data_IF_586866159298
#
_entry.id   IF_586866159298
#
_cell.length_a   1.000
_cell.length_b   1.000
_cell.length_c   1.000
_cell.angle_alpha   90.00
_cell.angle_beta   90.00
_cell.angle_gamma   90.00
#
_symmetry.space_group_name_H-M   'P 1'
#
loop_
_entity.id
_entity.type
_entity.pdbx_description
1 polymer ?
#
# COMPACT_ATOMS: atom_id res chain seq x y z
N UNK A 1 23.67 -14.06 -19.90
CA UNK A 1 23.44 -12.55 -20.14
C UNK A 1 22.94 -12.12 -18.49
N UNK A 2 24.04 -11.45 -17.71
CA UNK A 2 23.11 -10.62 -16.58
C UNK A 2 22.07 -9.71 -17.09
N UNK A 3 21.61 -9.68 -15.76
CA UNK A 3 20.29 -8.52 -16.51
C UNK A 3 20.67 -7.67 -15.59
N UNK A 4 20.14 -6.22 -16.26
CA UNK A 4 21.01 -5.11 -15.88
C UNK A 4 19.51 -3.99 -15.22
N UNK A 5 19.61 -3.28 -14.55
CA UNK A 5 18.83 -2.50 -13.48
C UNK A 5 19.39 -1.44 -12.71
N UNK A 6 18.27 -0.28 -13.37
CA UNK A 6 18.27 1.31 -12.95
C UNK A 6 18.88 0.87 -11.26
N UNK A 7 19.31 1.19 -9.96
CA UNK A 7 19.13 1.64 -8.76
C UNK A 7 18.64 2.93 -8.22
N UNK A 8 17.70 3.29 -7.89
CA UNK A 8 17.40 4.56 -7.55
C UNK A 8 18.12 4.20 -5.60
N UNK A 9 18.55 5.01 -5.24
CA UNK A 9 19.25 4.99 -4.02
C UNK A 9 18.92 6.07 -3.02
N UNK A 10 18.27 6.18 -2.11
CA UNK A 10 17.86 7.58 -1.06
C UNK A 10 19.23 7.70 0.05
N UNK A 11 20.13 8.19 0.01
CA UNK A 11 21.42 8.54 1.09
C UNK A 11 21.02 9.16 2.37
N UNK A 12 19.79 9.61 2.19
CA UNK A 12 19.07 9.63 3.72
C UNK A 12 17.64 9.19 4.50
N UNK A 13 17.41 7.84 3.32
CA UNK A 13 16.17 7.15 4.05
C UNK A 13 16.82 6.19 4.76
N UNK A 14 15.97 6.23 6.13
CA UNK A 14 16.38 5.09 7.53
C UNK A 14 16.92 5.84 8.94
N UNK A 15 17.48 4.60 9.23
CA UNK A 15 18.48 4.66 10.58
C UNK A 15 20.02 4.44 10.15
N UNK A 16 20.19 3.65 9.35
CA UNK A 16 21.02 3.13 9.33
C UNK A 16 22.34 3.94 8.31
N UNK A 17 23.93 3.43 7.93
CA UNK A 17 24.50 3.99 7.56
C UNK A 17 24.39 3.91 5.90
N UNK A 18 24.15 4.88 4.87
CA UNK A 18 23.65 4.89 3.92
C UNK A 18 24.87 4.13 2.90
N UNK A 19 26.31 4.18 3.49
CA UNK A 19 27.43 3.48 2.60
C UNK A 19 27.38 2.18 2.93
N UNK A 20 27.14 1.99 4.04
CA UNK A 20 27.42 0.03 4.48
C UNK A 20 26.13 -0.40 4.04
N UNK A 21 24.85 0.13 4.08
CA UNK A 21 23.76 -0.28 3.13
C UNK A 21 23.58 -0.39 1.51
N UNK A 22 24.03 0.48 1.27
CA UNK A 22 24.76 0.57 -0.24
C UNK A 22 25.58 -0.74 -1.04
N UNK A 23 26.41 -1.12 -0.05
CA UNK A 23 27.40 -1.69 -0.02
C UNK A 23 26.52 -3.38 -0.01
N UNK A 24 26.01 -3.51 1.00
CA UNK A 24 24.66 -4.54 1.27
C UNK A 24 23.93 -4.64 -0.12
N UNK A 25 23.67 -4.25 -0.31
CA UNK A 25 22.55 -4.09 -2.00
C UNK A 25 23.62 -4.01 -3.27
N UNK A 26 24.77 -3.65 -3.55
CA UNK A 26 25.68 -4.40 -3.95
C UNK A 26 26.01 -5.88 -4.30
N UNK A 27 26.56 -5.74 -2.55
CA UNK A 27 27.40 -7.06 -2.68
C UNK A 27 26.11 -8.34 -2.91
N UNK A 28 24.72 -8.25 -2.50
CA UNK A 28 24.03 -9.32 -3.21
C UNK A 28 23.24 -9.02 -4.51
N UNK A 29 23.23 -7.96 -5.21
CA UNK A 29 22.08 -7.54 -6.24
C UNK A 29 23.66 -7.99 -7.90
N UNK A 30 24.76 -7.27 -7.48
CA UNK A 30 25.94 -7.23 -8.73
C UNK A 30 25.97 -8.57 -9.23
N UNK A 31 26.30 -9.29 -8.73
CA UNK A 31 26.41 -11.17 -8.97
C UNK A 31 25.41 -11.40 -10.07
N UNK A 32 24.75 -10.95 -10.01
CA UNK A 32 23.48 -11.59 -11.48
C UNK A 32 22.98 -10.22 -12.21
N UNK A 33 22.73 -8.75 -11.98
CA UNK A 33 22.36 -7.62 -12.12
C UNK A 33 23.25 -6.79 -12.58
N UNK A 34 23.14 -6.06 -13.31
CA UNK A 34 24.18 -4.99 -13.80
C UNK A 34 23.46 -3.78 -13.37
N UNK A 35 24.42 -2.96 -12.15
CA UNK A 35 23.64 -1.99 -11.90
C UNK A 35 23.81 -0.76 -12.36
N UNK A 36 23.38 0.08 -12.50
CA UNK A 36 23.19 1.68 -12.64
C UNK A 36 22.87 2.59 -11.50
N UNK A 37 23.53 2.87 -11.35
CA UNK A 37 23.04 3.42 -9.62
C UNK A 37 23.05 4.59 -9.38
N UNK A 38 21.67 5.42 -8.93
CA UNK A 38 21.61 6.72 -9.14
C UNK A 38 21.57 6.90 -7.56
N UNK A 39 21.93 8.33 -7.15
CA UNK A 39 21.82 8.92 -6.24
C UNK A 39 20.50 10.45 -6.20
N UNK A 40 19.77 10.45 -4.87
CA UNK A 40 18.71 11.11 -4.49
C UNK A 40 19.77 12.44 -4.03
N UNK A 41 19.23 13.54 -4.42
CA UNK A 41 20.04 14.66 -3.51
C UNK A 41 18.68 15.58 -3.25
N UNK A 42 19.12 16.42 -2.69
CA UNK A 42 18.15 18.09 -2.32
C UNK A 42 17.42 18.36 -3.42
N UNK A 43 18.15 18.26 -4.54
CA UNK A 43 17.79 18.99 -5.84
C UNK A 43 17.13 18.18 -6.80
N UNK A 44 17.51 17.18 -6.59
CA UNK A 44 17.14 15.90 -7.68
C UNK A 44 16.01 14.51 -6.55
N UNK A 45 15.21 14.61 -7.51
CA UNK A 45 13.79 13.88 -6.55
C UNK A 45 13.93 12.12 -7.29
N UNK A 46 13.52 11.14 -6.67
CA UNK A 46 13.38 9.50 -6.95
C UNK A 46 12.79 9.86 -8.56
N UNK A 47 11.66 10.49 -8.17
CA UNK A 47 10.57 10.26 -9.63
C UNK A 47 11.55 10.85 -10.87
N UNK A 48 12.13 12.25 -10.76
CA UNK A 48 12.79 12.45 -11.70
C UNK A 48 14.14 11.75 -12.47
N UNK A 49 15.01 10.57 -11.11
CA UNK A 49 15.68 9.57 -11.43
C UNK A 49 14.80 8.24 -12.12
N UNK A 50 13.60 8.21 -11.52
CA UNK A 50 12.64 7.29 -12.61
C UNK A 50 12.53 7.56 -13.93
N UNK A 51 11.93 8.62 -14.29
CA UNK A 51 11.85 9.12 -15.48
C UNK A 51 12.55 9.34 -16.51
N UNK A 52 13.64 9.36 -16.15
CA UNK A 52 15.16 9.75 -16.73
C UNK A 52 15.50 8.15 -17.36
N UNK A 53 14.79 7.08 -16.04
CA UNK A 53 15.32 5.75 -16.49
C UNK A 53 14.36 5.26 -17.73
N UNK A 54 13.08 4.96 -17.77
CA UNK A 54 12.01 5.05 -18.21
C UNK A 54 12.24 5.63 -19.56
N UNK A 55 12.55 6.76 -19.87
CA UNK A 55 13.05 7.34 -21.16
C UNK A 55 14.47 7.04 -21.45
N UNK A 56 15.30 6.28 -21.08
CA UNK A 56 16.36 5.38 -21.49
C UNK A 56 16.12 3.69 -21.63
N UNK A 57 14.19 3.62 -21.41
CA UNK A 57 14.14 1.98 -21.82
C UNK A 57 14.63 1.55 -21.32
N UNK A 58 14.81 1.45 -19.89
CA UNK A 58 15.16 0.01 -19.08
C UNK A 58 14.00 -0.76 -18.80
N UNK A 59 14.65 -2.28 -18.62
CA UNK A 59 13.40 -3.52 -18.25
C UNK A 59 13.40 -3.21 -16.28
N UNK A 60 14.12 -2.86 -15.82
CA UNK A 60 13.98 -2.75 -14.43
C UNK A 60 14.59 -1.43 -13.69
N UNK A 61 13.93 -1.16 -13.25
CA UNK A 61 13.99 -0.15 -12.00
C UNK A 61 14.07 -0.56 -10.41
N UNK A 62 14.88 -0.34 -9.56
CA UNK A 62 14.77 -0.78 -8.08
C UNK A 62 14.95 0.70 -7.45
N UNK A 63 14.07 0.83 -6.22
CA UNK A 63 14.08 2.12 -5.64
C UNK A 63 14.37 1.77 -4.28
N UNK A 64 15.36 2.41 -3.47
CA UNK A 64 16.01 2.25 -2.16
C UNK A 64 15.72 3.20 -1.60
N UNK A 65 14.84 3.12 -0.83
CA UNK A 65 14.39 4.06 0.26
C UNK A 65 13.03 4.51 0.91
N UNK A 66 12.63 5.15 1.95
CA UNK A 66 11.20 5.26 2.89
C UNK A 66 10.00 5.60 1.56
N UNK A 67 9.05 5.55 2.27
CA UNK A 67 7.94 5.19 1.75
C UNK A 67 7.71 6.15 0.46
N UNK A 68 7.72 7.70 0.72
CA UNK A 68 7.69 8.77 -0.08
C UNK A 68 8.65 8.53 -1.60
N UNK A 69 9.94 7.93 -1.27
CA UNK A 69 11.11 7.92 -2.18
C UNK A 69 10.73 6.61 -3.53
N UNK A 70 9.75 5.24 -2.31
CA UNK A 70 9.19 4.68 -3.17
C UNK A 70 7.80 4.69 -3.97
N UNK A 71 6.81 5.72 -3.64
CA UNK A 71 6.04 6.43 -4.21
C UNK A 71 6.28 7.08 -5.68
N UNK A 72 6.85 8.15 -5.20
CA UNK A 72 7.89 8.66 -6.52
C UNK A 72 8.47 8.06 -7.71
N UNK A 73 9.55 7.38 -7.15
CA UNK A 73 9.92 6.43 -8.33
C UNK A 73 8.71 5.48 -8.86
N UNK A 74 7.76 4.93 -7.99
CA UNK A 74 7.10 4.29 -8.47
C UNK A 74 5.58 4.67 -9.92
N UNK A 75 5.65 6.28 -9.29
CA UNK A 75 4.78 7.02 -10.10
C UNK A 75 5.46 7.06 -11.87
N UNK A 76 6.44 7.42 -11.87
CA UNK A 76 7.04 7.49 -12.73
C UNK A 76 6.82 6.26 -13.68
N UNK A 77 6.89 5.07 -13.13
CA UNK A 77 6.34 3.59 -13.83
C UNK A 77 5.09 3.74 -14.21
N UNK A 78 3.82 3.90 -13.77
CA UNK A 78 2.56 3.62 -13.85
C UNK A 78 2.01 4.03 -15.56
N UNK A 79 1.99 2.73 -15.98
CA UNK A 79 1.17 2.13 -16.91
C UNK A 79 2.86 1.73 -18.05
N UNK A 80 3.61 1.50 -17.61
CA UNK A 80 4.36 0.99 -18.29
C UNK A 80 5.13 -0.42 -17.76
N UNK A 81 5.17 -1.68 -18.69
CA UNK A 81 5.56 -2.81 -18.23
C UNK A 81 7.57 -2.95 -17.95
N UNK A 82 8.16 -2.18 -17.11
CA UNK A 82 8.69 -1.75 -16.41
C UNK A 82 9.13 -2.66 -15.27
N UNK A 83 9.65 -3.72 -14.93
CA UNK A 83 9.58 -4.31 -13.45
C UNK A 83 10.39 -2.94 -12.63
N UNK A 84 9.35 -3.29 -11.44
CA UNK A 84 9.71 -2.50 -10.33
C UNK A 84 10.46 -2.86 -9.05
N UNK A 85 11.63 -2.94 -8.42
CA UNK A 85 11.78 -3.15 -7.57
C UNK A 85 11.59 -2.62 -6.11
N UNK A 86 11.59 -3.05 -4.99
CA UNK A 86 11.16 -2.37 -4.00
C UNK A 86 12.62 -2.67 -2.83
N UNK A 87 13.56 -1.38 -2.33
CA UNK A 87 14.41 -2.00 -0.89
C UNK A 87 13.50 -1.06 -0.11
N UNK A 88 13.03 -1.09 1.23
CA UNK A 88 12.22 -0.35 1.86
C UNK A 88 13.22 -0.16 2.97
N UNK A 89 13.98 1.35 3.29
CA UNK A 89 14.89 1.66 4.13
C UNK A 89 14.10 2.89 5.41
N UNK A 90 12.74 3.07 5.24
CA UNK A 90 11.91 4.04 5.76
C UNK A 90 11.72 2.91 7.24
N UNK A 91 11.14 3.90 7.87
CA UNK A 91 10.42 3.98 9.36
C UNK A 91 8.92 2.99 9.16
N UNK A 92 8.33 3.26 8.59
CA UNK A 92 6.56 2.64 8.43
C UNK A 92 6.80 1.60 7.47
N UNK A 93 7.77 1.49 6.54
CA UNK A 93 7.65 0.61 5.27
C UNK A 93 6.34 0.33 4.79
N UNK A 94 5.15 0.96 4.71
CA UNK A 94 3.69 1.04 4.24
C UNK A 94 3.69 0.31 2.95
N UNK A 95 4.73 0.58 1.94
CA UNK A 95 4.52 0.18 0.61
C UNK A 95 5.02 -1.54 0.85
N UNK A 96 6.15 -1.77 1.32
CA UNK A 96 6.86 -2.96 1.07
C UNK A 96 5.92 -4.13 2.14
N UNK A 97 5.00 -3.91 2.94
CA UNK A 97 4.34 -4.24 4.29
C UNK A 97 3.52 -4.64 3.40
N UNK A 98 2.58 -3.94 2.15
CA UNK A 98 0.60 -3.66 1.79
C UNK A 98 1.09 -5.25 1.00
N UNK A 99 2.45 -5.17 0.54
CA UNK A 99 2.75 -6.52 -0.97
C UNK A 99 3.78 -7.24 -0.17
N UNK A 100 3.33 -7.37 1.25
CA UNK A 100 4.52 -8.44 1.93
C UNK A 100 5.70 -8.79 1.18
N UNK A 101 6.33 -7.80 0.97
CA UNK A 101 8.12 -7.67 0.32
C UNK A 101 8.60 -7.88 2.20
N UNK A 102 9.89 -8.03 1.88
CA UNK A 102 10.29 -8.32 3.21
C UNK A 102 11.49 -6.74 3.50
N UNK A 103 11.04 -6.94 4.91
CA UNK A 103 11.30 -5.86 5.45
C UNK A 103 12.99 -5.66 5.92
N UNK A 104 13.48 -6.38 5.03
CA UNK A 104 15.32 -6.53 5.05
C UNK A 104 15.83 -5.85 3.97
N UNK A 105 16.96 -5.17 3.77
CA UNK A 105 17.74 -4.97 2.91
C UNK A 105 17.55 -6.67 1.93
N UNK A 106 18.62 -7.46 2.53
CA UNK A 106 18.73 -9.14 2.10
C UNK A 106 17.66 -9.47 1.34
N UNK A 107 16.43 -9.46 2.29
CA UNK A 107 15.07 -10.46 1.93
C UNK A 107 14.68 -9.62 0.72
N UNK A 108 14.04 -8.20 0.65
CA UNK A 108 14.21 -7.61 -0.41
C UNK A 108 14.68 -7.98 -1.95
N UNK A 109 16.24 -7.96 -1.66
CA UNK A 109 17.01 -8.17 -3.03
C UNK A 109 16.99 -9.51 -3.20
N UNK A 110 16.87 -10.47 -2.24
CA UNK A 110 16.15 -12.08 -2.96
C UNK A 110 15.52 -12.11 -3.68
N UNK A 111 13.98 -11.25 -2.78
CA UNK A 111 12.64 -11.27 -3.78
C UNK A 111 13.04 -10.59 -4.98
N UNK A 112 13.69 -9.48 -5.27
CA UNK A 112 14.24 -9.48 -7.03
C UNK A 112 15.09 -10.18 -7.68
N UNK A 113 16.26 -10.75 -7.26
CA UNK A 113 16.46 -11.84 -7.64
C UNK A 113 16.01 -13.28 -8.19
N UNK A 114 15.08 -13.62 -7.37
CA UNK A 114 13.94 -14.80 -7.84
C UNK A 114 13.20 -14.22 -8.75
N UNK A 115 12.83 -12.93 -8.92
CA UNK A 115 12.08 -12.51 -10.32
C UNK A 115 10.79 -12.72 -10.65
N UNK A 116 10.27 -13.42 -9.36
CA UNK A 116 8.67 -13.71 -9.59
C UNK A 116 7.85 -11.75 -9.13
N UNK A 117 7.58 -11.33 -10.64
CA UNK A 117 6.45 -10.43 -10.87
C UNK A 117 4.46 -10.61 -10.92
N UNK A 118 4.42 -9.60 -10.03
CA UNK A 118 2.94 -9.61 -10.56
C UNK A 118 2.56 -7.57 -11.09
N UNK A 119 1.11 -7.66 -11.45
CA UNK A 119 0.57 -6.82 -11.84
C UNK A 119 -0.12 -6.09 -10.56
N UNK A 120 0.00 -5.22 -10.21
CA UNK A 120 -0.42 -4.39 -9.41
C UNK A 120 -1.23 -3.02 -9.54
N UNK A 121 -2.38 -3.25 -8.96
CA UNK A 121 -3.27 -1.71 -9.63
C UNK A 121 -2.71 -0.55 -9.10
N UNK A 122 -3.07 0.70 -9.86
CA UNK A 122 -2.55 1.95 -9.24
C UNK A 122 -4.01 2.73 -8.78
N UNK A 123 -4.05 3.24 -8.59
CA UNK A 123 -4.99 5.07 -8.53
C UNK A 123 -4.22 6.11 -8.68
N UNK A 124 -5.07 7.28 -9.61
CA UNK A 124 -5.37 8.44 -9.90
C UNK A 124 -5.88 9.18 -8.80
N UNK A 125 -5.55 9.89 -8.09
CA UNK A 125 -6.43 10.70 -7.33
C UNK A 125 -6.06 12.21 -7.53
N UNK A 126 -7.53 12.81 -8.65
CA UNK A 126 -6.88 13.77 -9.78
C UNK A 126 -6.19 13.72 -10.77
N UNK A 127 -5.32 14.54 -10.61
CA UNK A 127 -3.55 14.31 -11.17
C UNK A 127 -2.60 13.25 -10.57
N UNK A 128 -3.02 12.98 -9.10
CA UNK A 128 -1.58 12.38 -8.41
C UNK A 128 -2.19 10.97 -8.80
N UNK A 129 -1.01 10.12 -8.60
CA UNK A 129 -0.84 8.65 -8.70
C UNK A 129 -1.06 8.55 -7.59
N UNK A 130 -1.78 7.35 -6.40
CA UNK A 130 -1.95 6.55 -5.41
C UNK A 130 -1.19 5.12 -5.58
N UNK A 131 -0.78 4.20 -4.99
CA UNK A 131 -0.43 3.57 -4.87
C UNK A 131 -1.09 2.42 -3.46
N UNK A 132 -1.03 3.36 -2.22
CA UNK A 132 -1.57 2.65 -1.25
C UNK A 132 -3.16 3.22 -1.00
N UNK A 133 -2.92 4.67 -0.72
CA UNK A 133 -3.99 4.93 -0.20
C UNK A 133 -4.51 6.34 0.03
N UNK A 134 -6.15 6.67 0.17
CA UNK A 134 -6.18 8.32 0.21
C UNK A 134 -6.75 8.05 1.48
N UNK A 135 -6.62 9.02 2.53
CA UNK A 135 -7.20 9.22 3.67
C UNK A 135 -7.72 10.97 3.61
N UNK A 136 -9.53 10.38 4.38
CA UNK A 136 -10.62 11.84 3.91
C UNK A 136 -10.58 12.34 5.52
N UNK A 137 -10.58 13.15 5.91
CA UNK A 137 -10.88 14.12 7.60
C UNK A 137 -9.87 13.42 8.54
N UNK A 138 -10.93 12.46 9.20
CA UNK A 138 -9.59 12.21 10.63
C UNK A 138 -8.04 11.71 10.23
N UNK A 139 -7.80 10.93 9.52
CA UNK A 139 -6.66 10.07 8.81
C UNK A 139 -5.09 12.05 8.32
N UNK A 140 -6.22 13.17 7.63
CA UNK A 140 -5.58 14.08 7.66
C UNK A 140 -4.96 14.92 8.77
N UNK A 141 -6.10 15.24 9.96
CA UNK A 141 -5.68 15.58 11.27
C UNK A 141 -4.51 14.99 12.01
N UNK A 142 -4.50 13.90 11.45
CA UNK A 142 -3.43 13.01 12.14
C UNK A 142 -1.77 13.13 11.79
N UNK A 143 -1.76 13.03 10.69
CA UNK A 143 -0.67 13.35 9.63
C UNK A 143 -0.05 14.89 10.48
N UNK A 144 -0.60 15.31 10.21
CA UNK A 144 -0.53 16.88 10.92
C UNK A 144 -0.04 17.29 12.36
N UNK A 145 -0.49 16.13 13.13
CA UNK A 145 0.36 15.90 14.77
C UNK A 145 1.22 14.59 15.06
N UNK A 146 1.57 14.23 13.92
CA UNK A 146 2.24 13.23 14.15
C UNK A 146 3.99 14.24 14.34
N UNK A 147 4.25 14.16 15.69
CA UNK A 147 5.62 14.39 16.22
C UNK A 147 6.46 14.04 16.02
N UNK A 148 7.35 14.20 15.03
CA UNK A 148 9.15 13.40 14.70
C UNK A 148 9.43 12.45 15.52
N UNK A 149 9.79 13.03 17.11
CA UNK A 149 9.71 12.80 18.29
C UNK A 149 9.45 11.34 18.58
N UNK A 150 7.87 10.94 18.48
CA UNK A 150 7.06 9.99 19.04
C UNK A 150 7.21 8.58 17.93
N UNK A 151 7.96 8.99 16.68
CA UNK A 151 8.26 8.29 15.84
C UNK A 151 9.67 7.51 16.31
N UNK A 152 9.91 8.01 16.92
CA UNK A 152 11.77 7.50 17.08
C UNK A 152 11.83 6.48 18.44
N UNK A 153 10.84 5.77 19.09
CA UNK A 153 11.35 5.64 20.36
C UNK A 153 10.50 4.39 20.47
N UNK A 154 9.54 4.26 20.14
CA UNK A 154 8.46 3.02 20.26
C UNK A 154 7.88 1.89 18.94
N UNK A 155 8.13 2.29 17.80
CA UNK A 155 7.72 1.27 17.13
C UNK A 155 6.82 1.73 16.22
N UNK A 156 6.05 1.12 15.30
CA UNK A 156 4.80 0.79 14.60
C UNK A 156 3.97 1.07 15.34
N UNK A 157 3.38 0.18 16.65
CA UNK A 157 2.57 -0.01 17.53
C UNK A 157 1.91 1.73 18.28
N UNK A 158 2.97 2.03 18.46
CA UNK A 158 2.64 3.41 19.42
C UNK A 158 1.88 4.53 18.37
N UNK A 159 2.40 4.33 16.98
CA UNK A 159 2.11 5.36 15.81
C UNK A 159 0.11 4.68 15.67
N UNK A 160 -0.05 3.56 15.52
CA UNK A 160 -1.77 3.15 15.95
C UNK A 160 -2.04 3.76 17.33
N UNK A 161 -1.73 3.49 18.49
CA UNK A 161 -2.11 4.17 20.02
C UNK A 161 -2.12 5.77 19.71
N UNK A 162 -1.55 6.34 19.25
CA UNK A 162 -1.21 7.77 18.89
C UNK A 162 -2.62 8.19 17.99
N UNK A 163 -2.41 7.62 16.88
CA UNK A 163 -4.12 7.28 16.00
C UNK A 163 -4.86 7.36 16.92
N UNK A 164 -4.99 6.63 17.64
CA UNK A 164 -6.60 6.49 18.19
C UNK A 164 -6.57 7.45 19.86
N UNK A 165 -5.55 7.97 20.27
CA UNK A 165 -5.63 8.97 21.05
C UNK A 165 -6.20 10.10 20.33
N UNK A 166 -5.39 10.53 19.21
CA UNK A 166 -6.67 11.74 18.42
C UNK A 166 -8.09 11.64 17.89
N UNK A 167 -8.71 10.38 18.18
CA UNK A 167 -9.59 9.89 18.20
C UNK A 167 -10.51 11.29 19.05
N UNK A 168 -10.14 11.38 19.86
CA UNK A 168 -10.83 12.69 21.05
C UNK A 168 -11.24 13.81 20.17
N UNK A 169 -10.47 14.48 19.45
CA UNK A 169 -10.88 15.62 18.54
C UNK A 169 -11.40 14.95 17.05
N UNK A 170 -12.38 14.13 16.72
CA UNK A 170 -12.74 13.45 15.81
C UNK A 170 -14.26 14.85 15.40
N UNK A 171 -14.36 15.25 14.32
CA UNK A 171 -15.02 16.08 13.64
C UNK A 171 -16.18 15.36 12.62
N UNK A 172 -17.45 15.52 12.66
CA UNK A 172 -18.39 14.84 11.57
C UNK A 172 -18.45 15.96 10.12
N UNK A 173 -18.55 14.93 9.40
CA UNK A 173 -18.63 15.95 7.95
C UNK A 173 -20.08 15.46 7.35
N UNK A 174 -20.52 15.62 6.35
CA UNK A 174 -21.30 15.44 5.42
C UNK A 174 -20.52 15.12 4.30
N UNK A 175 -20.94 13.92 4.10
CA UNK A 175 -19.84 13.26 2.97
C UNK A 175 -20.83 12.69 1.51
N UNK A 176 -20.59 13.01 0.22
CA UNK A 176 -21.34 12.29 -0.77
C UNK A 176 -20.37 11.85 -1.68
N UNK A 177 -20.46 10.55 -2.08
CA UNK A 177 -19.81 9.15 -2.46
C UNK A 177 -20.51 9.20 -3.87
N UNK A 178 -20.03 9.22 -4.82
CA UNK A 178 -20.74 8.65 -6.34
C UNK A 178 -19.41 7.89 -7.11
N UNK A 179 -20.36 6.39 -6.83
CA UNK A 179 -19.44 5.35 -8.25
C UNK A 179 -19.76 5.39 -9.23
N UNK A 180 -19.29 4.38 -10.09
CA UNK A 180 -20.30 3.82 -11.69
C UNK A 180 -21.90 3.68 -11.33
N UNK A 181 -22.19 3.45 -10.36
CA UNK A 181 -23.78 2.49 -10.19
C UNK A 181 -24.61 3.03 -8.85
N UNK A 182 -23.99 3.78 -7.99
CA UNK A 182 -24.85 4.72 -7.35
C UNK A 182 -24.13 5.88 -6.35
N UNK A 183 -24.96 6.62 -5.81
CA UNK A 183 -24.73 7.73 -5.01
C UNK A 183 -25.09 7.85 -3.70
N UNK A 184 -23.97 7.56 -2.72
CA UNK A 184 -23.95 7.44 -1.31
C UNK A 184 -23.93 8.37 0.11
N UNK A 185 -24.66 8.61 0.59
CA UNK A 185 -24.83 10.14 1.03
C UNK A 185 -25.07 9.92 2.45
N UNK A 186 -24.22 10.61 3.44
CA UNK A 186 -24.08 9.74 5.07
C UNK A 186 -23.57 11.29 6.01
N UNK A 187 -23.36 11.28 6.98
CA UNK A 187 -22.51 11.81 8.04
C UNK A 187 -21.50 11.02 8.50
N UNK A 188 -19.79 11.10 8.07
CA UNK A 188 -18.71 10.47 8.67
C UNK A 188 -17.56 11.56 9.30
N UNK A 189 -16.88 10.32 9.88
CA UNK A 189 -15.89 11.13 10.55
C UNK A 189 -14.33 10.86 9.73
N UNK A 190 -14.13 9.79 8.87
CA UNK A 190 -13.71 9.39 8.08
C UNK A 190 -13.69 8.42 7.09
N UNK A 191 -13.30 8.74 5.39
CA UNK A 191 -13.17 8.15 4.66
C UNK A 191 -11.98 7.49 3.75
N UNK A 192 -11.82 6.03 3.86
CA UNK A 192 -10.22 5.96 3.18
C UNK A 192 -10.94 5.30 1.98
N UNK A 193 -10.13 5.54 1.23
CA UNK A 193 -9.63 4.81 -0.25
C UNK A 193 -8.51 4.15 -0.29
N UNK A 194 -8.62 2.88 -0.49
CA UNK A 194 -7.25 1.80 -0.59
C UNK A 194 -7.13 1.24 -2.08
N UNK A 195 -6.15 1.17 -2.55
CA UNK A 195 -5.67 -0.27 -3.38
C UNK A 195 -4.67 -0.96 -2.77
N UNK A 196 -4.26 -0.53 -1.60
CA UNK A 196 -2.86 -1.35 -0.97
C UNK A 196 -2.54 -0.92 0.37
N UNK A 197 -3.16 -1.56 2.00
CA UNK A 197 -2.33 -1.00 2.65
C UNK A 197 -1.81 -1.41 3.81
N UNK A 198 -0.64 -1.33 4.51
CA UNK A 198 -0.66 -2.15 5.67
C UNK A 198 -1.67 -2.17 6.41
N UNK A 199 -1.43 -3.82 7.40
CA UNK A 199 -2.26 -3.80 8.18
C UNK A 199 -2.49 -2.83 9.49
N UNK A 200 -1.78 -1.68 9.29
CA UNK A 200 -1.40 -1.00 10.55
C UNK A 200 -2.54 0.28 10.12
N UNK A 201 -2.36 0.30 8.75
CA UNK A 201 -3.51 1.61 8.50
C UNK A 201 -5.22 1.12 8.23
N UNK A 202 -5.33 1.27 9.85
CA UNK A 202 -6.75 0.13 10.53
C UNK A 202 -7.79 0.80 9.81
N UNK A 203 -8.24 2.29 9.44
CA UNK A 203 -9.13 3.13 8.76
C UNK A 203 -9.67 2.41 7.07
N UNK A 204 -7.97 1.58 6.55
CA UNK A 204 -8.59 0.91 4.99
C UNK A 204 -9.07 -0.49 5.33
N UNK A 205 -9.01 -0.94 6.60
CA UNK A 205 -9.42 -2.15 7.15
C UNK A 205 -10.81 -2.74 6.94
N UNK A 206 -11.66 -2.11 6.38
CA UNK A 206 -13.53 -2.41 6.64
C UNK A 206 -13.64 -3.49 5.83
N UNK A 207 -13.03 -4.22 4.50
CA UNK A 207 -13.75 -5.00 3.92
C UNK A 207 -12.96 -6.37 4.43
N UNK A 208 -11.51 -5.99 5.16
CA UNK A 208 -10.55 -6.96 5.26
C UNK A 208 -10.31 -7.73 3.31
N UNK A 209 -8.92 -8.24 4.11
CA UNK A 209 -8.11 -8.78 2.11
C UNK A 209 -8.28 -7.57 1.57
N UNK A 210 -7.59 -6.50 1.50
CA UNK A 210 -7.63 -5.96 0.42
C UNK A 210 -6.81 -6.61 -0.62
N UNK A 211 -7.19 -6.35 -2.17
CA UNK A 211 -6.45 -6.51 -3.27
C UNK A 211 -6.41 -5.70 -4.00
N UNK A 212 -4.86 -5.76 -4.56
CA UNK A 212 -5.02 -5.18 -4.59
C UNK A 212 -3.90 -5.30 -6.55
N UNK A 213 -4.30 -6.06 -6.66
CA UNK A 213 -4.53 -6.67 -8.38
C UNK A 213 -6.01 -7.05 -9.11
N UNK A 214 -7.20 -6.90 -8.57
CA UNK A 214 -8.77 -6.84 -8.81
C UNK A 214 -9.03 -5.79 -9.74
N UNK A 215 -8.54 -4.66 -10.31
CA UNK A 215 -8.88 -3.71 -10.63
C UNK A 215 -10.05 -2.99 -10.27
N UNK A 216 -10.41 -3.06 -8.64
CA UNK A 216 -10.82 -2.31 -7.88
C UNK A 216 -10.07 -1.88 -6.90
N UNK A 217 -10.59 -0.57 -6.17
CA UNK A 217 -10.39 0.31 -4.70
C UNK A 217 -11.31 -0.36 -3.59
N UNK A 218 -10.79 -0.33 -2.54
CA UNK A 218 -11.32 -0.53 -1.37
C UNK A 218 -12.09 0.89 -0.75
N UNK A 219 -13.07 1.46 -0.74
CA UNK A 219 -13.51 2.23 0.35
C UNK A 219 -14.16 1.77 2.03
N UNK A 220 -13.47 2.61 2.95
CA UNK A 220 -14.29 2.38 3.78
C UNK A 220 -14.83 3.64 4.54
N UNK A 221 -15.98 4.18 5.60
CA UNK A 221 -16.63 4.79 5.97
C UNK A 221 -16.99 4.25 7.24
N UNK A 222 -16.33 5.18 7.90
CA UNK A 222 -16.26 5.38 9.55
C UNK A 222 -17.38 6.27 9.86
N UNK A 223 -18.07 6.07 10.86
CA UNK A 223 -19.80 6.75 10.65
C UNK A 223 -20.61 6.84 12.30
N UNK A 224 -19.22 7.11 13.18
CA UNK A 224 -19.95 6.17 14.63
C UNK A 224 -20.61 7.80 15.21
N UNK A 225 -21.96 7.19 16.11
CA UNK A 225 -22.80 8.00 17.00
C UNK A 225 -21.67 9.36 17.29
N UNK A 226 -20.81 8.47 18.31
CA UNK A 226 -20.14 9.14 19.25
C UNK A 226 -18.94 8.66 19.64
N UNK A 227 -17.83 9.38 20.51
CA UNK A 227 -16.79 9.24 20.09
C UNK A 227 -15.59 7.51 21.11
N UNK A 228 -16.94 7.27 21.81
CA UNK A 228 -16.80 6.11 22.42
C UNK A 228 -17.19 5.01 21.05
N UNK A 229 -18.04 5.11 20.37
CA UNK A 229 -18.24 4.79 19.05
C UNK A 229 -16.92 4.39 18.39
N UNK A 230 -16.29 5.65 18.02
CA UNK A 230 -15.10 5.70 17.17
C UNK A 230 -14.22 5.06 17.72
N UNK A 231 -14.01 5.08 19.04
CA UNK A 231 -12.68 4.13 19.68
C UNK A 231 -13.18 2.56 19.65
N UNK A 232 -14.30 2.12 19.29
CA UNK A 232 -14.86 0.76 19.49
C UNK A 232 -14.89 0.57 17.59
N UNK A 233 -14.78 1.62 16.76
CA UNK A 233 -14.99 1.25 15.27
C UNK A 233 -13.59 0.96 15.01
N UNK A 234 -12.42 1.77 15.60
CA UNK A 234 -10.76 1.51 15.18
C UNK A 234 -10.62 0.38 15.59
N UNK A 235 -10.63 -0.10 16.98
CA UNK A 235 -10.64 -1.19 17.66
C UNK A 235 -10.73 -2.49 16.82
N UNK A 236 -12.27 -2.95 16.28
CA UNK A 236 -12.69 -3.78 15.76
C UNK A 236 -11.81 -3.50 14.58
N UNK A 237 -11.98 -2.46 13.06
CA UNK A 237 -11.25 -2.78 12.49
C UNK A 237 -9.69 -3.10 12.59
N UNK A 238 -8.98 -2.83 14.15
CA UNK A 238 -7.90 -3.34 13.79
C UNK A 238 -7.36 -5.13 14.24
N UNK A 239 -8.86 -5.59 14.86
CA UNK A 239 -8.93 -7.04 15.04
C UNK A 239 -9.28 -7.37 13.41
N UNK A 240 -9.90 -7.08 12.52
CA UNK A 240 -10.22 -7.26 11.16
C UNK A 240 -9.40 -7.43 10.19
N UNK A 241 -8.11 -6.22 10.67
CA UNK A 241 -6.69 -6.99 10.10
C UNK A 241 -6.06 -8.00 10.84
N UNK A 242 -6.31 -8.68 11.76
CA UNK A 242 -6.02 -10.07 12.09
C UNK A 242 -6.57 -11.12 11.89
N UNK A 243 -7.90 -11.15 11.73
CA UNK A 243 -8.76 -12.65 11.60
C UNK A 243 -9.36 -12.81 10.04
N UNK A 244 -8.74 -11.87 9.12
CA UNK A 244 -9.33 -11.61 8.04
C UNK A 244 -10.84 -11.80 7.88
N UNK A 245 -11.61 -11.08 8.46
CA UNK A 245 -13.09 -11.47 8.23
C UNK A 245 -13.11 -9.62 8.41
N UNK A 246 -14.33 -9.71 7.55
CA UNK A 246 -14.86 -8.56 7.24
C UNK A 246 -15.30 -7.59 8.55
N UNK A 247 -15.47 -6.68 8.77
CA UNK A 247 -15.77 -5.96 9.80
C UNK A 247 -17.61 -5.94 10.48
N UNK A 248 -18.05 -6.54 11.03
CA UNK A 248 -19.69 -6.66 11.26
C UNK A 248 -20.35 -5.37 12.40
N UNK A 249 -20.29 -4.29 11.85
CA UNK A 249 -20.23 -3.22 12.81
C UNK A 249 -20.82 -2.21 12.01
N UNK A 250 -22.54 -1.67 12.29
CA UNK A 250 -23.38 -0.50 11.94
C UNK A 250 -22.91 0.68 11.36
N UNK A 251 -22.28 0.90 12.05
CA UNK A 251 -21.43 2.36 11.81
C UNK A 251 -19.81 2.61 11.27
N UNK A 252 -19.84 1.08 10.60
CA UNK A 252 -18.83 1.00 9.31
C UNK A 252 -19.62 0.68 8.08
N UNK A 253 -19.33 1.36 6.91
CA UNK A 253 -19.52 0.94 5.81
C UNK A 253 -18.35 0.55 5.04
N UNK A 254 -18.47 -0.19 4.02
CA UNK A 254 -17.27 -0.51 3.20
C UNK A 254 -18.16 -1.10 1.66
N UNK A 255 -16.85 -0.90 0.44
CA UNK A 255 -17.45 -1.20 -0.67
C UNK A 255 -16.14 -1.22 -1.33
N UNK A 256 -16.40 -1.77 -2.93
CA UNK A 256 -15.55 -1.98 -3.84
C UNK A 256 -15.80 -1.11 -5.10
N UNK A 257 -15.29 -0.49 -5.80
CA UNK A 257 -14.95 1.05 -6.78
C UNK A 257 -14.49 0.58 -8.04
N UNK A 258 -14.36 0.84 -9.05
CA UNK A 258 -13.35 1.19 -10.12
C UNK A 258 -12.90 2.94 -9.91
N UNK A 259 -13.68 3.80 -9.25
CA UNK A 259 -13.84 4.81 -8.96
C UNK A 259 -14.89 5.39 -7.97
N UNK A 260 -14.21 6.29 -7.24
CA UNK A 260 -14.76 7.18 -6.56
C UNK A 260 -14.91 8.58 -6.82
N UNK A 261 -15.78 9.05 -6.40
CA UNK A 261 -16.32 10.88 -6.53
C UNK A 261 -16.53 11.04 -5.02
N UNK A 262 -15.92 11.97 -4.32
CA UNK A 262 -15.93 11.71 -2.96
C UNK A 262 -15.99 14.00 -2.54
N UNK A 263 -17.47 14.31 -1.94
CA UNK A 263 -17.17 15.64 -1.79
C UNK A 263 -17.81 15.52 -0.59
N UNK A 264 -17.34 16.81 0.34
CA UNK A 264 -17.69 16.69 1.57
C UNK A 264 -17.65 18.09 1.89
N UNK A 265 -19.05 18.26 3.16
CA UNK A 265 -19.14 19.87 3.68
C UNK A 265 -18.78 19.58 5.33
N UNK A 266 -18.28 20.72 5.79
CA UNK A 266 -16.92 21.38 4.91
C UNK A 266 -16.15 20.78 4.25
N UNK A 267 -15.40 20.97 3.57
CA UNK A 267 -14.01 20.55 2.79
C UNK A 267 -13.09 19.81 3.70
N UNK A 268 -13.17 18.28 3.20
CA UNK A 268 -11.86 17.80 4.22
C UNK A 268 -10.51 18.15 3.64
N UNK A 269 -9.64 17.73 4.37
CA UNK A 269 -8.46 17.34 4.16
C UNK A 269 -8.17 16.03 3.41
N UNK A 270 -7.28 16.00 2.52
CA UNK A 270 -6.52 14.39 1.96
C UNK A 270 -5.83 14.70 2.66
N UNK A 271 -5.13 13.26 2.82
CA UNK A 271 -3.67 12.83 2.78
C UNK A 271 -3.76 11.45 1.49
N UNK A 272 -2.72 11.66 0.42
CA UNK A 272 -2.59 10.92 -0.39
C UNK A 272 -0.91 10.06 -0.27
N UNK A 273 -1.27 8.59 0.34
CA UNK A 273 0.24 8.18 0.38
C UNK A 273 1.12 8.29 1.64
N UNK A 274 0.22 9.18 2.78
CA UNK A 274 0.94 9.63 3.78
C UNK A 274 1.18 11.29 3.45
N UNK A 275 1.08 11.65 2.72
CA UNK A 275 1.16 13.73 2.28
C UNK A 275 -0.21 14.10 2.01
N UNK A 276 0.04 15.37 2.64
CA UNK A 276 -1.36 16.40 2.35
C UNK A 276 -1.22 16.41 1.13
N UNK A 277 -2.47 16.43 0.25
CA UNK A 277 -2.43 16.87 -1.15
C UNK A 277 -3.52 17.93 -1.61
N UNK A 278 -4.30 18.16 -0.41
CA UNK A 278 -5.19 19.30 -0.46
C UNK A 278 -6.35 18.86 -0.15
N UNK A 279 -7.75 19.76 -0.60
CA UNK A 279 -9.06 19.29 0.13
C UNK A 279 -10.04 18.54 -0.79
N UNK A 280 -11.18 17.92 -0.58
CA UNK A 280 -12.09 17.40 -1.27
C UNK A 280 -12.68 18.56 -2.03
N UNK A 281 -12.98 18.44 -2.96
CA UNK A 281 -13.90 17.21 -3.46
C UNK A 281 -12.33 16.35 -4.50
N UNK A 282 -12.38 15.45 -4.62
CA UNK A 282 -11.50 14.28 -5.20
C UNK A 282 -12.17 13.27 -5.62
N UNK A 283 -11.45 13.25 -7.11
CA UNK A 283 -11.87 12.13 -7.85
C UNK A 283 -10.91 10.69 -8.02
N UNK A 284 -10.94 9.88 -7.55
CA UNK A 284 -10.38 8.67 -7.76
C UNK A 284 -10.32 7.02 -8.24
N UNK A 285 -9.52 7.79 -9.06
CA UNK A 285 -9.86 6.50 -10.13
C UNK A 285 -9.03 5.25 -9.97
N UNK A 286 -9.03 3.68 -9.95
CA UNK A 286 -8.40 2.55 -10.87
C UNK A 286 -7.86 2.49 -12.00
N UNK A 287 -6.35 2.12 -12.48
CA UNK A 287 -5.86 1.88 -13.54
C UNK A 287 -5.45 0.48 -12.62
N UNK A 288 -6.03 -0.62 -13.49
CA UNK A 288 -5.81 -1.81 -13.57
C UNK A 288 -4.19 -2.31 -14.08
N UNK A 289 -3.82 -2.89 -13.09
CA UNK A 289 -2.37 -3.71 -13.17
C UNK A 289 -1.15 -2.35 -13.39
N UNK A 290 -1.74 -1.30 -13.10
CA UNK A 290 -0.75 -0.10 -13.60
C UNK A 290 1.26 -0.03 -13.12
N UNK A 291 1.24 -0.73 -12.19
CA UNK A 291 2.66 -1.73 -12.59
C UNK A 291 3.16 -2.65 -12.29
N UNK A 292 4.42 -3.46 -12.24
CA UNK A 292 5.01 -4.39 -12.55
C UNK A 292 6.05 -4.52 -11.11
N UNK A 293 5.62 -5.34 -10.17
CA UNK A 293 6.04 -5.48 -8.95
C UNK A 293 7.03 -6.53 -8.93
N UNK A 294 8.19 -6.79 -8.37
CA UNK A 294 8.63 -7.76 -7.82
C UNK A 294 7.87 -7.93 -6.40
N UNK A 295 7.55 -8.46 -6.05
CA UNK A 295 6.79 -9.44 -4.98
C UNK A 295 7.70 -11.18 -4.74
N UNK A 296 7.62 -11.73 -3.21
CA UNK A 296 7.68 -12.74 -2.61
C UNK A 296 6.99 -13.77 -3.72
N UNK A 297 7.70 -14.93 -4.68
CA UNK A 297 6.71 -16.19 -4.58
C UNK A 297 6.36 -16.64 -3.37
N UNK A 298 5.22 -17.03 -3.36
CA UNK A 298 4.03 -17.00 -2.40
C UNK A 298 4.62 -18.85 -2.81
N UNK A 299 5.27 -19.60 -2.46
CA UNK A 299 5.18 -21.25 -2.37
C UNK A 299 3.12 -21.46 -3.05
N UNK A 300 3.45 -22.09 -3.63
CA UNK A 300 2.06 -22.69 -3.76
C UNK A 300 1.55 -23.26 -2.76
N UNK A 301 0.65 -23.08 -1.47
CA UNK A 301 0.35 -24.04 -0.87
C UNK A 301 -0.26 -25.19 -1.40
N UNK A 302 -0.16 -26.00 -1.44
CA UNK A 302 0.04 -27.93 -1.95
C UNK A 302 -1.14 -27.91 -0.95
N UNK A 303 -2.82 -28.23 -1.64
CA UNK A 303 -3.50 -28.15 -0.44
C UNK A 303 -3.44 -29.72 0.08
N UNK A 304 -3.50 -29.71 1.35
CA UNK A 304 -2.87 -31.18 2.42
C UNK A 304 -4.35 -31.87 2.17
N UNK A 305 -4.23 -32.86 1.43
CA UNK A 305 -5.32 -33.73 1.21
C UNK A 305 -5.16 -34.57 2.13
N UNK A 306 -5.93 -35.28 2.92
CA UNK A 306 -5.99 -36.48 3.87
C UNK A 306 -6.81 -37.63 3.38
N UNK A 307 -7.08 -38.52 2.53
CA UNK A 307 -7.86 -39.23 2.55
C UNK A 307 -8.07 -40.40 3.28
N UNK A 308 -6.71 -40.93 3.59
CA UNK A 308 -6.41 -42.04 4.04
C UNK A 308 -6.94 -42.15 5.81
N UNK A 309 -7.76 -43.81 5.98
CA UNK A 309 -8.21 -43.81 7.35
C UNK A 309 -9.90 -43.52 7.35
N UNK A 310 -10.33 -43.59 6.02
CA UNK A 310 -11.66 -43.62 6.00
C UNK A 310 -12.58 -44.81 6.11
N UNK A 311 -13.58 -45.13 6.86
CA UNK A 311 -14.16 -46.57 6.94
C UNK A 311 -14.80 -46.54 5.08
N UNK A 312 -14.80 -47.66 4.38
CA UNK A 312 -15.39 -47.90 3.08
C UNK A 312 -15.02 -46.97 2.00
N UNK A 313 -13.72 -46.27 2.39
CA UNK A 313 -13.39 -45.45 0.95
C UNK A 313 -13.28 -45.84 -0.02
N UNK A 314 -13.57 -45.40 -1.27
CA UNK A 314 -13.60 -45.28 -2.83
C UNK A 314 -13.13 -44.20 -3.10
N UNK A 315 -12.31 -44.31 -3.93
CA UNK A 315 -11.75 -42.95 -5.05
C UNK A 315 -11.90 -43.31 -6.76
N UNK A 316 -12.57 -42.79 -7.44
CA UNK A 316 -12.92 -43.02 -8.78
C UNK A 316 -12.18 -41.81 -9.15
N UNK A 317 -11.13 -41.78 -9.95
CA UNK A 317 -10.60 -40.73 -10.88
C UNK A 317 -11.63 -40.63 -11.58
N UNK A 318 -12.03 -38.93 -12.19
CA UNK A 318 -12.46 -39.03 -13.80
C UNK A 318 -11.83 -38.53 -14.34
N UNK A 319 -12.09 -39.39 -15.86
CA UNK A 319 -11.03 -38.64 -16.64
C UNK A 319 -11.56 -36.96 -17.23
N UNK A 320 -10.63 -36.78 -17.09
CA UNK A 320 -10.11 -34.93 -17.15
C UNK A 320 -10.66 -34.69 -18.48
N UNK A 321 -11.80 -33.68 -18.87
CA UNK A 321 -12.11 -33.63 -20.40
C UNK A 321 -11.44 -32.36 -20.51
N UNK A 322 -10.37 -32.57 -21.47
CA UNK A 322 -9.45 -31.55 -22.29
C UNK A 322 -10.07 -30.71 -23.07
N UNK A 323 -10.42 -29.70 -22.58
CA UNK A 323 -10.32 -28.13 -22.86
C UNK A 323 -9.54 -27.33 -23.94
#
# INVERSE_FOLDING_TARGET
>A
MNRSACLIFNPVAGQGDPDIELAEIRAILEPDIDLDIHLTTQEIDADQLAYAAVERGVDTIIASGGDGTLSAAAAALVGTDISFGIISRGTANAFATALGIPDTIAGACETILQGGTRHVDVAYCNDRPMVLLAGIGFEAETVELADRDAKNRFGMMAYVFAGIQQLRNLRKFDVEIETEDRIIKTSACAVTVANAAPPTSVLAQGPAGLVYDDGLLDLTIVAPANKAGAIAATFHLFQTASTGNAVERDDIGFLRAKQFKITTEPPQKVVLDGEIVGTTPVEIKCIPGGLKIFVPLVEEVEPTEKLEGLPNLTIEMKDTVEE
#
